data_IF_192176529315
#
_entry.id   IF_192176529315
#
_cell.length_a   1.000
_cell.length_b   1.000
_cell.length_c   1.000
_cell.angle_alpha   90.00
_cell.angle_beta   90.00
_cell.angle_gamma   90.00
#
_symmetry.space_group_name_H-M   'P 1'
#
loop_
_entity.id
_entity.type
_entity.pdbx_description
1 polymer ?
#
# COMPACT_ATOMS: atom_id res chain seq x y z
N UNK A 1 -24.38 -3.73 -11.62
CA UNK A 1 -24.61 -3.02 -10.41
C UNK A 1 -24.20 -1.43 -10.80
N UNK A 2 -24.81 0.02 -10.65
CA UNK A 2 -23.92 1.40 -10.79
C UNK A 2 -23.12 1.68 -9.46
N UNK A 3 -23.77 1.41 -8.35
CA UNK A 3 -22.25 1.78 -7.49
C UNK A 3 -21.46 1.22 -7.52
N UNK A 4 -21.00 -0.11 -7.83
CA UNK A 4 -19.41 -0.38 -7.94
C UNK A 4 -19.22 0.12 -9.01
N UNK A 5 -19.89 0.76 -10.33
CA UNK A 5 -18.98 2.00 -11.47
C UNK A 5 -18.74 3.33 -11.14
N UNK A 6 -19.37 3.46 -10.01
CA UNK A 6 -19.04 4.99 -9.13
C UNK A 6 -18.21 5.00 -8.55
N UNK A 7 -17.74 3.81 -7.85
CA UNK A 7 -16.47 3.37 -6.49
C UNK A 7 -14.72 3.92 -7.34
N UNK A 8 -14.47 4.39 -6.27
CA UNK A 8 -13.15 4.91 -6.59
C UNK A 8 -12.03 3.22 -6.22
N UNK A 9 -11.33 3.74 -7.35
CA UNK A 9 -10.57 2.51 -7.94
C UNK A 9 -9.45 2.43 -6.41
N UNK A 10 -9.06 1.12 -6.24
CA UNK A 10 -7.84 0.75 -5.48
C UNK A 10 -6.82 1.30 -6.36
N UNK A 11 -5.67 1.75 -5.11
CA UNK A 11 -4.31 2.28 -5.23
C UNK A 11 -3.34 1.46 -4.54
N UNK A 12 -1.65 1.53 -5.06
CA UNK A 12 -1.37 0.41 -4.81
C UNK A 12 0.44 1.40 -4.83
N UNK A 13 0.51 1.03 -3.66
CA UNK A 13 2.24 1.97 -3.73
C UNK A 13 3.35 0.98 -2.81
N UNK A 14 4.66 0.71 -2.98
CA UNK A 14 5.89 0.77 -2.41
C UNK A 14 5.98 1.38 -1.09
N UNK A 15 6.47 0.79 -0.05
CA UNK A 15 7.01 1.33 0.83
C UNK A 15 8.47 0.34 1.74
N UNK A 16 9.40 1.44 1.00
CA UNK A 16 10.69 0.89 1.45
C UNK A 16 11.27 1.04 2.95
N UNK A 17 11.30 0.37 3.79
CA UNK A 17 12.10 0.14 5.07
C UNK A 17 13.14 -0.51 5.34
N UNK A 18 14.26 -0.22 6.18
CA UNK A 18 15.12 -1.16 6.36
C UNK A 18 14.97 -1.66 7.11
N UNK A 19 15.99 -3.46 7.56
CA UNK A 19 15.82 -3.76 8.47
C UNK A 19 15.29 -3.67 9.56
N UNK A 20 16.56 -2.73 10.35
CA UNK A 20 16.01 -2.31 11.55
C UNK A 20 14.76 -1.74 12.15
N UNK A 21 14.16 -1.10 10.97
CA UNK A 21 12.81 -0.33 11.16
C UNK A 21 12.23 -1.71 10.86
N UNK A 22 12.00 -2.58 10.49
CA UNK A 22 11.18 -3.95 10.31
C UNK A 22 11.37 -4.62 11.34
N UNK A 23 12.31 -4.66 12.37
CA UNK A 23 12.93 -5.12 13.73
C UNK A 23 11.97 -4.37 14.97
N UNK A 24 12.41 -3.01 15.02
CA UNK A 24 11.84 -2.38 15.58
C UNK A 24 10.19 -1.92 15.58
N UNK A 25 9.83 -1.88 14.29
CA UNK A 25 8.50 -1.41 13.81
C UNK A 25 8.43 0.14 13.74
N UNK A 26 8.13 0.41 12.70
CA UNK A 26 8.30 2.20 12.91
C UNK A 26 7.06 2.56 12.01
N UNK A 27 6.43 4.18 12.22
CA UNK A 27 5.76 4.70 11.51
C UNK A 27 6.36 5.80 10.29
N UNK A 28 6.02 5.63 9.21
CA UNK A 28 6.54 6.53 8.25
C UNK A 28 5.46 7.42 7.47
N UNK A 29 5.28 8.45 7.55
CA UNK A 29 4.68 9.27 5.96
C UNK A 29 4.72 9.15 4.81
N UNK A 30 3.43 8.66 4.47
CA UNK A 30 3.95 8.32 2.47
C UNK A 30 3.36 9.70 2.39
N UNK A 31 4.13 9.88 0.89
CA UNK A 31 2.92 11.61 0.45
C UNK A 31 2.35 10.66 -1.29
N UNK A 32 1.25 10.84 -1.50
CA UNK A 32 0.80 10.47 -2.76
C UNK A 32 -0.45 11.26 -3.69
N UNK A 33 -0.25 11.47 -5.03
CA UNK A 33 -1.76 12.00 -5.72
C UNK A 33 -2.40 11.03 -5.92
N UNK A 34 -4.08 11.36 -5.74
CA UNK A 34 -5.13 10.90 -5.78
C UNK A 34 -5.91 11.72 -6.43
N UNK A 35 -7.46 11.62 -6.67
CA UNK A 35 -8.48 11.73 -6.72
C UNK A 35 -9.41 12.03 -5.24
N UNK A 36 -9.21 12.72 -4.56
CA UNK A 36 -9.80 12.70 -3.45
C UNK A 36 -11.35 13.20 -3.32
N UNK A 37 -12.15 13.45 -2.83
CA UNK A 37 -13.78 14.03 -2.73
C UNK A 37 -13.34 15.70 -2.77
N UNK A 38 -14.25 16.02 -3.40
CA UNK A 38 -13.80 17.65 -3.67
C UNK A 38 -14.84 18.27 -2.35
N UNK A 39 -13.63 19.39 -2.08
CA UNK A 39 -14.09 19.43 -0.58
C UNK A 39 -15.20 20.81 -0.27
N UNK A 40 -15.31 21.63 -1.43
CA UNK A 40 -16.07 22.74 -1.57
C UNK A 40 -18.06 21.91 -2.06
N UNK A 41 -18.08 20.96 -2.64
CA UNK A 41 -19.16 20.12 -2.51
C UNK A 41 -19.08 18.95 -1.52
N UNK A 42 -18.22 18.44 -0.06
CA UNK A 42 -18.49 17.19 0.03
C UNK A 42 -18.43 15.98 -1.32
N UNK A 43 -17.98 16.11 -1.83
CA UNK A 43 -18.11 15.22 -3.16
C UNK A 43 -19.28 14.78 -3.86
N UNK A 44 -20.23 15.62 -3.88
CA UNK A 44 -21.63 15.46 -4.24
C UNK A 44 -21.23 15.76 -5.69
N UNK A 45 -20.51 16.71 -6.21
CA UNK A 45 -20.29 17.11 -7.55
C UNK A 45 -21.50 18.14 -7.73
N UNK A 46 -22.28 18.86 -7.20
CA UNK A 46 -23.24 19.71 -7.11
C UNK A 46 -22.64 21.25 -6.15
N UNK A 47 -22.90 22.10 -7.08
CA UNK A 47 -22.76 23.43 -6.44
C UNK A 47 -24.37 23.66 -5.63
N UNK A 48 -24.07 24.68 -4.85
CA UNK A 48 -25.06 25.25 -4.38
C UNK A 48 -26.62 25.44 -4.93
N UNK A 49 -27.35 24.66 -4.74
CA UNK A 49 -28.87 24.13 -4.64
C UNK A 49 -29.02 23.37 -5.91
N UNK A 50 -28.09 22.62 -6.36
CA UNK A 50 -27.95 21.77 -7.54
C UNK A 50 -28.36 20.88 -6.78
N UNK A 51 -28.79 19.93 -8.41
CA UNK A 51 -30.06 18.72 -8.00
C UNK A 51 -29.80 17.46 -8.85
N UNK A 52 -29.23 16.37 -8.54
CA UNK A 52 -29.27 15.63 -9.31
C UNK A 52 -30.77 14.84 -10.30
N UNK A 53 -30.76 15.50 -11.77
CA UNK A 53 -32.08 15.18 -12.96
C UNK A 53 -31.52 13.67 -13.68
N UNK A 54 -32.64 13.12 -13.88
CA UNK A 54 -32.96 12.40 -14.94
C UNK A 54 -32.31 12.63 -16.12
N UNK A 55 -31.32 12.03 -17.22
CA UNK A 55 -30.77 12.60 -18.35
C UNK A 55 -31.92 12.59 -19.12
N UNK A 56 -32.20 13.42 -20.34
CA UNK A 56 -33.03 13.54 -20.79
C UNK A 56 -32.65 12.90 -21.72
N UNK A 57 -31.77 12.14 -22.57
CA UNK A 57 -31.19 12.21 -23.94
C UNK A 57 -31.24 10.38 -23.94
N UNK A 58 -30.62 10.13 -22.49
CA UNK A 58 -30.75 8.82 -22.28
C UNK A 58 -32.14 8.52 -21.51
N UNK A 59 -32.71 8.84 -20.80
CA UNK A 59 -34.23 9.02 -19.83
C UNK A 59 -33.63 7.85 -18.36
N UNK A 60 -32.00 8.22 -18.27
CA UNK A 60 -32.26 7.16 -17.07
C UNK A 60 -31.13 6.49 -17.30
N UNK A 61 -31.35 5.77 -18.70
CA UNK A 61 -30.35 4.09 -19.04
C UNK A 61 -29.18 4.28 -18.93
N UNK A 62 -28.49 5.59 -18.97
CA UNK A 62 -27.26 5.85 -19.48
C UNK A 62 -26.24 5.64 -20.59
N UNK A 63 -27.45 4.84 -21.53
CA UNK A 63 -26.56 4.51 -22.99
C UNK A 63 -27.70 4.83 -23.71
N UNK A 64 -26.68 5.37 -24.95
CA UNK A 64 -27.76 5.78 -26.49
C UNK A 64 -27.64 4.62 -27.39
N UNK A 65 -28.73 3.89 -27.86
CA UNK A 65 -27.91 3.11 -28.95
C UNK A 65 -28.20 3.92 -30.31
N UNK A 66 -27.15 3.73 -31.08
CA UNK A 66 -27.19 4.01 -32.26
C UNK A 66 -27.29 3.00 -33.65
N UNK A 67 -28.15 3.33 -34.86
CA UNK A 67 -28.34 2.50 -35.14
C UNK A 67 -27.37 3.15 -37.05
N UNK A 68 -26.57 2.23 -37.22
CA UNK A 68 -25.88 2.87 -38.37
C UNK A 68 -25.94 1.76 -39.82
N UNK A 69 -26.32 2.16 -40.54
CA UNK A 69 -26.82 1.74 -41.90
C UNK A 69 -25.69 1.42 -42.54
N UNK A 70 -25.01 0.02 -42.47
CA UNK A 70 -23.88 -0.75 -43.44
C UNK A 70 -24.26 -1.41 -45.05
N UNK A 71 -23.22 -1.37 -45.69
CA UNK A 71 -23.26 -2.29 -46.52
C UNK A 71 -23.94 -3.66 -46.02
N UNK A 72 -23.77 -4.38 -45.31
CA UNK A 72 -23.91 -6.10 -44.43
C UNK A 72 -25.28 -5.42 -43.82
N UNK A 73 -25.90 -4.74 -43.87
CA UNK A 73 -27.50 -3.78 -42.74
C UNK A 73 -27.43 -3.36 -42.16
N UNK A 74 -28.26 -3.67 -41.31
CA UNK A 74 -28.38 -2.40 -39.99
C UNK A 74 -27.63 -2.63 -38.60
N UNK A 75 -26.50 -2.39 -38.34
CA UNK A 75 -25.67 -2.41 -37.25
C UNK A 75 -25.96 -1.69 -36.21
N UNK A 76 -26.60 -1.98 -34.98
CA UNK A 76 -26.81 -1.18 -33.79
C UNK A 76 -25.91 -1.44 -32.99
N UNK A 77 -24.99 -0.01 -32.24
CA UNK A 77 -24.31 0.00 -31.75
C UNK A 77 -24.53 1.32 -30.43
N UNK A 78 -24.29 0.34 -28.79
CA UNK A 78 -24.46 1.15 -27.63
C UNK A 78 -23.25 1.70 -27.55
N UNK A 79 -23.40 2.53 -27.48
CA UNK A 79 -22.26 3.86 -26.81
C UNK A 79 -22.90 4.58 -25.43
N UNK A 80 -21.77 4.54 -24.45
CA UNK A 80 -22.56 5.47 -23.20
C UNK A 80 -22.75 7.07 -23.91
N UNK A 81 -24.16 7.27 -23.22
CA UNK A 81 -24.90 8.69 -23.50
C UNK A 81 -23.84 9.74 -23.36
N UNK A 82 -23.59 11.14 -24.31
CA UNK A 82 -22.63 11.88 -24.09
C UNK A 82 -22.93 12.74 -23.15
N UNK A 83 -24.16 12.78 -22.84
CA UNK A 83 -24.54 14.07 -21.62
C UNK A 83 -24.44 14.03 -20.26
N UNK A 84 -24.39 12.36 -20.07
CA UNK A 84 -24.11 12.10 -18.43
C UNK A 84 -22.96 11.06 -18.43
N UNK A 85 -22.29 10.43 -19.54
CA UNK A 85 -20.81 9.95 -19.46
C UNK A 85 -21.43 8.33 -19.29
N UNK A 86 -22.66 7.93 -19.52
CA UNK A 86 -22.83 6.41 -18.75
C UNK A 86 -23.73 6.41 -17.47
N UNK A 87 -24.10 7.53 -16.74
CA UNK A 87 -24.41 7.92 -15.51
C UNK A 87 -26.18 7.59 -15.74
N UNK A 88 -26.66 7.87 -16.31
CA UNK A 88 -28.09 7.86 -16.39
C UNK A 88 -29.17 9.55 -15.63
N UNK A 89 -27.81 10.14 -15.12
CA UNK A 89 -28.68 11.27 -14.40
C UNK A 89 -27.22 12.43 -14.55
N UNK A 90 -27.89 13.79 -14.80
CA UNK A 90 -27.19 15.19 -14.76
C UNK A 90 -27.24 16.29 -13.76
N UNK A 91 -26.22 16.79 -13.36
CA UNK A 91 -26.08 17.88 -12.60
C UNK A 91 -26.52 18.84 -13.27
N UNK A 92 -27.62 19.57 -12.61
CA UNK A 92 -27.75 21.09 -13.32
C UNK A 92 -27.13 22.31 -13.23
N UNK A 93 -26.89 22.11 -12.06
CA UNK A 93 -26.11 23.18 -11.34
C UNK A 93 -24.16 22.21 -10.79
N UNK A 94 -23.17 22.26 -11.46
CA UNK A 94 -22.00 21.59 -11.17
C UNK A 94 -21.33 22.41 -10.60
N UNK A 95 -20.67 22.25 -9.43
CA UNK A 95 -19.76 22.36 -9.14
C UNK A 95 -18.60 23.15 -9.49
N UNK A 96 -18.06 24.52 -9.45
CA UNK A 96 -17.27 25.09 -10.06
C UNK A 96 -16.28 24.53 -9.88
N UNK A 97 -15.87 24.07 -9.00
CA UNK A 97 -14.37 23.47 -8.30
C UNK A 97 -13.91 22.17 -9.14
N UNK A 98 -14.89 21.31 -9.13
CA UNK A 98 -14.68 19.81 -9.31
C UNK A 98 -15.40 19.33 -10.92
N UNK A 99 -16.07 20.27 -11.60
CA UNK A 99 -16.68 20.78 -12.90
C UNK A 99 -17.77 19.93 -12.84
N UNK A 100 -18.82 19.46 -11.40
CA UNK A 100 -19.34 18.33 -11.34
C UNK A 100 -19.27 16.70 -11.33
N UNK A 101 -17.65 16.63 -11.36
CA UNK A 101 -17.40 15.21 -11.45
C UNK A 101 -17.26 14.80 -9.44
N UNK A 102 -17.43 15.73 -8.46
CA UNK A 102 -17.34 15.43 -6.97
C UNK A 102 -15.88 14.90 -6.58
N UNK A 103 -14.55 14.95 -7.29
CA UNK A 103 -13.56 14.48 -7.09
C UNK A 103 -12.44 15.53 -7.58
N UNK A 104 -11.39 15.53 -6.99
CA UNK A 104 -10.57 16.64 -7.28
C UNK A 104 -9.35 15.47 -7.15
N UNK A 105 -7.91 16.06 -7.79
CA UNK A 105 -6.80 15.93 -7.41
C UNK A 105 -6.21 16.71 -6.62
N UNK A 106 -5.75 15.88 -5.79
CA UNK A 106 -4.86 16.17 -4.48
C UNK A 106 -3.70 15.48 -4.27
N UNK A 107 -2.76 15.77 -3.11
CA UNK A 107 -1.67 15.19 -2.66
C UNK A 107 -1.84 15.65 -1.75
N UNK A 108 -1.91 14.25 -1.18
CA UNK A 108 -2.05 13.45 0.37
C UNK A 108 -1.19 13.21 0.99
N UNK A 109 -0.99 13.27 2.28
CA UNK A 109 -0.15 12.56 3.18
C UNK A 109 -0.71 12.16 4.12
N UNK A 110 0.12 10.53 4.49
CA UNK A 110 -0.92 9.92 5.24
C UNK A 110 0.86 8.96 6.29
N UNK A 111 0.01 8.73 7.49
CA UNK A 111 1.06 7.91 8.31
C UNK A 111 0.96 6.92 8.29
N UNK A 112 1.90 5.80 7.97
CA UNK A 112 1.20 4.22 7.57
C UNK A 112 2.03 3.53 8.82
N UNK A 113 1.45 2.86 9.93
CA UNK A 113 1.87 1.91 11.09
C UNK A 113 2.44 1.14 10.73
N UNK A 114 3.83 0.70 10.66
CA UNK A 114 4.29 -0.68 9.97
C UNK A 114 4.64 -1.69 11.22
N UNK A 115 4.23 -3.03 11.34
CA UNK A 115 4.36 -3.11 12.80
C UNK A 115 5.87 -4.33 12.32
N UNK A 116 6.78 -4.49 13.89
CA UNK A 116 7.82 -5.24 14.15
C UNK A 116 7.72 -6.75 13.61
N UNK A 117 8.68 -7.17 12.79
CA UNK A 117 8.84 -8.55 12.47
C UNK A 117 7.92 -8.59 10.92
N UNK A 118 7.38 -7.27 10.13
CA UNK A 118 7.34 -7.17 8.75
C UNK A 118 8.26 -7.71 8.10
N UNK A 119 7.98 -8.66 6.74
CA UNK A 119 8.52 -8.87 5.59
C UNK A 119 7.96 -8.44 4.67
N UNK A 120 9.25 -8.28 3.84
CA UNK A 120 9.33 -8.14 2.05
C UNK A 120 7.73 -8.62 1.49
N UNK A 121 7.02 -7.78 0.70
CA UNK A 121 5.27 -8.55 0.12
C UNK A 121 4.54 -7.98 1.39
N UNK A 122 4.84 -8.49 2.42
CA UNK A 122 3.26 -7.95 3.06
C UNK A 122 2.99 -6.77 3.08
N UNK A 123 1.04 -6.68 2.72
CA UNK A 123 0.29 -5.50 2.17
C UNK A 123 -0.50 -5.30 2.92
N UNK A 124 -0.32 -3.44 3.42
CA UNK A 124 -1.20 -3.52 4.49
C UNK A 124 -2.23 -2.49 3.47
N UNK A 125 -3.31 -2.80 4.03
CA UNK A 125 -4.85 -2.40 3.60
C UNK A 125 -5.04 -1.20 4.05
N UNK A 126 -5.09 0.20 3.47
CA UNK A 126 -5.64 1.27 4.45
C UNK A 126 -7.07 1.88 3.84
N UNK A 127 -7.96 1.80 4.25
CA UNK A 127 -9.23 1.98 3.58
C UNK A 127 -10.03 3.22 3.53
N UNK A 128 -10.36 3.46 2.48
CA UNK A 128 -10.74 4.79 1.82
C UNK A 128 -9.61 5.46 1.12
N UNK A 129 -8.29 5.41 1.56
CA UNK A 129 -7.36 5.82 0.78
C UNK A 129 -6.93 5.84 -0.73
N UNK A 130 -7.63 4.81 -1.33
CA UNK A 130 -7.72 4.99 -2.58
C UNK A 130 -8.35 6.19 -3.26
N UNK A 131 -8.21 5.97 -4.26
CA UNK A 131 -9.24 6.59 -5.48
C UNK A 131 -10.45 7.49 -4.58
N UNK A 132 -10.83 8.41 -4.98
CA UNK A 132 -12.46 8.45 -4.76
C UNK A 132 -13.76 8.42 -5.85
N UNK A 133 -14.86 8.09 -5.45
CA UNK A 133 -15.86 7.66 -6.51
C UNK A 133 -16.39 8.37 -6.94
N UNK A 134 -17.05 8.31 -7.87
CA UNK A 134 -18.02 9.32 -8.92
C UNK A 134 -18.67 9.86 -7.83
N UNK A 135 -19.31 11.29 -7.64
CA UNK A 135 -20.37 11.85 -6.73
C UNK A 135 -20.90 11.51 -5.76
N UNK A 136 -19.56 11.26 -5.30
CA UNK A 136 -20.42 11.02 -3.61
C UNK A 136 -19.98 9.17 -3.24
N UNK A 137 -19.40 8.33 -4.35
CA UNK A 137 -19.43 6.82 -4.16
C UNK A 137 -18.03 6.61 -3.54
N UNK A 138 -18.31 5.28 -3.25
CA UNK A 138 -17.47 5.20 -1.90
C UNK A 138 -15.96 5.13 -2.70
N UNK A 139 -14.98 5.70 -2.39
CA UNK A 139 -13.35 5.43 -2.30
C UNK A 139 -12.79 4.18 -2.21
N UNK A 140 -11.88 3.82 -3.16
CA UNK A 140 -11.18 2.69 -2.62
C UNK A 140 -10.03 2.50 -2.19
N UNK A 141 -9.47 1.80 -1.66
CA UNK A 141 -8.51 1.21 -1.09
C UNK A 141 -6.49 1.90 -1.08
N UNK A 142 -6.36 1.83 0.01
CA UNK A 142 -4.26 2.32 -0.41
C UNK A 142 -4.07 0.93 0.21
N UNK A 143 -3.19 0.14 -1.30
CA UNK A 143 -2.71 -0.96 -0.53
C UNK A 143 -1.04 -0.47 -0.58
N UNK A 144 -0.63 -0.75 0.55
CA UNK A 144 0.56 -0.06 0.98
C UNK A 144 1.31 -1.59 0.54
N UNK A 145 2.49 -2.04 -0.18
CA UNK A 145 3.10 -3.18 -0.29
C UNK A 145 4.45 -2.82 0.33
N UNK A 146 5.16 -3.08 1.55
CA UNK A 146 6.56 -3.76 2.49
C UNK A 146 7.85 -3.90 1.87
N UNK A 147 8.96 -3.28 1.03
CA UNK A 147 9.90 -3.58 0.71
C UNK A 147 10.78 -3.50 1.93
N UNK A 148 11.50 -4.37 2.68
CA UNK A 148 12.60 -4.60 3.22
C UNK A 148 13.94 -4.40 2.60
N UNK A 149 14.38 -3.27 2.73
CA UNK A 149 15.89 -3.24 1.88
C UNK A 149 16.73 -4.42 2.83
N UNK A 150 17.98 -4.35 1.53
CA UNK A 150 18.93 -5.33 2.13
C UNK A 150 19.83 -4.84 3.19
N UNK A 151 20.10 -5.52 4.37
CA UNK A 151 21.22 -5.09 5.19
C UNK A 151 22.64 -5.40 5.20
N UNK A 152 23.78 -4.74 5.48
CA UNK A 152 25.41 -4.66 4.93
C UNK A 152 25.61 -5.97 5.78
N UNK A 153 25.49 -6.18 7.21
CA UNK A 153 25.57 -7.27 8.24
C UNK A 153 24.54 -8.51 8.08
N UNK A 154 23.65 -8.20 7.65
CA UNK A 154 22.58 -9.21 8.39
C UNK A 154 21.92 -10.21 6.68
N UNK A 155 21.89 -11.02 6.55
CA UNK A 155 21.22 -11.72 5.89
C UNK A 155 19.81 -12.17 6.82
N UNK A 156 18.23 -11.90 6.20
CA UNK A 156 17.14 -12.61 6.89
C UNK A 156 16.70 -13.65 6.31
N UNK A 157 16.49 -14.37 7.06
CA UNK A 157 16.14 -15.87 6.67
C UNK A 157 14.50 -16.22 7.48
N UNK A 158 13.23 -15.43 7.13
CA UNK A 158 12.42 -16.03 7.93
C UNK A 158 12.14 -15.09 9.03
N UNK A 159 12.08 -15.97 10.17
CA UNK A 159 12.42 -15.16 11.61
C UNK A 159 13.90 -14.89 11.95
N UNK A 160 14.65 -15.48 11.18
CA UNK A 160 16.40 -15.94 11.51
C UNK A 160 17.45 -14.98 10.74
N UNK A 161 18.52 -14.59 11.21
CA UNK A 161 19.52 -13.69 10.82
C UNK A 161 20.75 -13.87 10.97
N UNK A 162 21.35 -13.70 9.96
CA UNK A 162 22.41 -14.39 9.74
C UNK A 162 23.34 -13.51 9.32
N UNK A 163 24.49 -13.70 9.97
CA UNK A 163 25.88 -12.40 9.52
C UNK A 163 27.52 -13.44 10.05
N UNK A 164 27.95 -13.26 9.37
CA UNK A 164 29.70 -13.20 9.39
C UNK A 164 30.18 -12.43 10.24
N UNK A 165 30.91 -13.38 11.33
CA UNK A 165 31.94 -13.23 12.64
C UNK A 165 32.84 -13.60 12.47
N UNK A 166 34.11 -12.13 12.14
CA UNK A 166 35.54 -12.91 11.83
C UNK A 166 35.91 -12.87 13.27
N UNK A 167 37.36 -14.20 13.59
CA UNK A 167 38.04 -14.28 14.57
C UNK A 167 39.32 -15.19 13.90
N UNK A 168 39.98 -14.32 15.09
CA UNK A 168 41.76 -14.81 14.33
C UNK A 168 41.63 -16.46 14.34
N UNK A 169 42.82 -16.45 13.45
CA UNK A 169 43.31 -18.12 14.02
C UNK A 169 43.41 -19.11 15.13
N UNK A 170 44.03 -17.65 15.96
CA UNK A 170 44.80 -18.30 17.38
C UNK A 170 42.92 -18.16 18.46
N UNK A 171 42.04 -17.71 18.18
CA UNK A 171 40.78 -17.40 18.93
C UNK A 171 40.22 -18.71 18.45
N UNK A 172 39.84 -19.20 17.40
CA UNK A 172 39.37 -20.09 16.71
C UNK A 172 40.16 -21.13 17.33
N UNK A 173 41.08 -21.54 17.46
CA UNK A 173 41.83 -22.41 17.85
C UNK A 173 41.88 -22.93 19.53
N UNK A 174 41.89 -21.79 20.23
CA UNK A 174 42.01 -22.06 21.93
C UNK A 174 40.52 -21.43 21.84
N UNK A 175 39.28 -20.81 21.60
CA UNK A 175 38.03 -20.80 21.96
C UNK A 175 38.48 -19.05 22.16
N UNK A 176 37.14 -18.28 22.49
CA UNK A 176 37.45 -16.99 22.92
C UNK A 176 36.09 -16.91 23.02
N UNK A 177 35.69 -15.47 23.39
CA UNK A 177 34.29 -14.51 23.34
C UNK A 177 33.90 -13.61 23.28
N UNK A 178 33.21 -13.17 21.93
CA UNK A 178 33.39 -11.94 20.80
C UNK A 178 32.40 -11.47 21.53
N UNK A 179 32.00 -10.14 21.33
CA UNK A 179 31.06 -8.97 21.05
C UNK A 179 30.39 -8.92 19.59
N UNK A 180 28.97 -9.51 19.99
CA UNK A 180 28.31 -9.37 18.27
C UNK A 180 27.16 -8.20 18.90
N UNK A 181 26.99 -7.23 17.57
CA UNK A 181 25.81 -6.24 17.53
C UNK A 181 24.73 -6.45 16.95
N UNK A 182 23.92 -6.42 17.37
CA UNK A 182 22.54 -7.23 17.08
C UNK A 182 22.18 -5.99 16.48
N UNK A 183 20.47 -6.79 15.61
CA UNK A 183 20.00 -5.47 14.45
C UNK A 183 19.04 -4.76 15.39
N UNK A 184 18.74 -4.98 16.61
CA UNK A 184 18.15 -3.47 17.55
C UNK A 184 18.98 -2.38 17.84
N UNK A 185 18.67 -1.42 17.79
CA UNK A 185 19.64 -0.21 18.70
C UNK A 185 19.81 -0.28 19.61
N UNK A 186 21.22 -0.34 19.97
CA UNK A 186 21.89 -0.61 21.21
C UNK A 186 21.88 -2.00 21.76
N UNK A 187 21.57 -3.03 20.83
CA UNK A 187 21.66 -4.67 21.07
C UNK A 187 23.50 -4.96 21.31
N UNK A 188 24.07 -5.66 21.90
CA UNK A 188 24.78 -6.46 22.02
C UNK A 188 24.67 -7.85 22.86
N UNK A 189 25.39 -8.53 22.37
CA UNK A 189 25.66 -10.09 22.94
C UNK A 189 26.91 -10.89 23.27
N UNK A 190 27.26 -11.62 23.97
CA UNK A 190 28.20 -12.32 23.48
C UNK A 190 27.84 -13.64 22.99
N UNK A 191 28.90 -13.53 22.00
CA UNK A 191 29.12 -15.25 21.58
C UNK A 191 30.37 -16.00 21.78
N UNK A 192 29.96 -17.16 22.79
CA UNK A 192 30.82 -18.12 23.22
C UNK A 192 31.61 -18.50 21.46
N UNK A 193 32.74 -18.61 21.26
CA UNK A 193 33.26 -19.44 20.06
C UNK A 193 34.04 -21.00 20.75
N UNK A 194 33.62 -22.45 20.11
CA UNK A 194 34.50 -23.00 21.22
C UNK A 194 35.43 -22.98 20.63
N UNK A 195 36.48 -23.30 21.31
CA UNK A 195 37.88 -24.13 20.82
C UNK A 195 38.01 -25.18 19.58
N UNK A 196 38.84 -24.75 18.38
CA UNK A 196 38.37 -26.32 17.39
C UNK A 196 37.39 -25.69 16.55
N UNK A 197 37.15 -24.42 16.81
CA UNK A 197 36.34 -24.09 15.53
C UNK A 197 36.69 -23.87 14.12
N UNK A 198 36.09 -24.50 13.26
CA UNK A 198 36.45 -24.60 11.87
C UNK A 198 35.47 -23.14 10.92
N UNK A 199 36.47 -23.26 9.78
CA UNK A 199 35.84 -22.02 9.04
C UNK A 199 34.70 -22.39 8.43
N UNK A 200 33.44 -21.44 8.51
CA UNK A 200 32.15 -21.64 8.01
C UNK A 200 31.57 -22.33 9.05
N UNK A 201 31.91 -22.52 10.40
CA UNK A 201 30.80 -23.08 11.61
C UNK A 201 29.53 -22.02 12.16
N UNK A 202 28.59 -22.87 11.55
CA UNK A 202 27.57 -21.72 11.93
C UNK A 202 27.45 -22.57 13.66
N UNK A 203 27.64 -21.00 14.43
CA UNK A 203 26.68 -21.13 15.58
C UNK A 203 25.47 -20.53 15.59
N UNK A 204 24.56 -20.42 16.63
CA UNK A 204 23.54 -20.04 16.69
C UNK A 204 23.35 -19.53 18.16
N UNK A 205 22.67 -17.85 18.01
CA UNK A 205 22.34 -17.32 19.61
C UNK A 205 20.78 -17.53 19.57
N UNK A 206 20.10 -17.78 20.25
CA UNK A 206 18.80 -17.62 20.36
C UNK A 206 17.94 -15.89 20.92
N UNK A 207 17.25 -15.85 20.63
CA UNK A 207 16.65 -14.51 20.90
C UNK A 207 17.02 -13.18 19.87
N UNK A 208 17.77 -13.21 19.17
CA UNK A 208 18.88 -12.35 18.20
C UNK A 208 18.33 -12.06 17.06
N UNK A 209 17.45 -12.94 16.40
CA UNK A 209 16.85 -12.33 14.87
C UNK A 209 15.93 -11.74 15.28
N UNK A 210 15.07 -11.79 14.29
CA UNK A 210 13.86 -10.65 13.69
C UNK A 210 12.36 -10.92 14.73
N UNK A 211 11.79 -10.26 15.24
CA UNK A 211 10.24 -9.95 16.26
C UNK A 211 9.41 -10.89 14.87
N UNK A 212 8.97 -12.17 16.06
CA UNK A 212 7.64 -12.43 15.02
C UNK A 212 6.70 -11.81 15.09
N UNK A 213 5.95 -12.07 13.98
CA UNK A 213 4.74 -10.81 13.63
C UNK A 213 3.19 -11.40 15.03
N UNK A 214 2.83 -10.58 16.35
CA UNK A 214 2.11 -10.86 16.26
C UNK A 214 2.17 -12.09 17.23
N UNK A 215 3.71 -12.19 18.01
CA UNK A 215 4.45 -13.04 18.87
C UNK A 215 4.47 -12.78 20.02
N UNK A 216 3.82 -11.52 20.86
CA UNK A 216 4.18 -11.10 22.06
C UNK A 216 5.71 -11.00 22.37
N UNK A 217 6.77 -10.71 21.59
CA UNK A 217 7.70 -10.11 21.61
C UNK A 217 9.10 -10.84 21.29
N UNK A 218 8.17 -12.34 21.05
CA UNK A 218 9.55 -13.57 20.79
C UNK A 218 10.17 -13.36 19.61
N UNK A 219 11.55 -13.67 19.31
CA UNK A 219 12.38 -13.32 18.51
C UNK A 219 12.72 -14.75 17.67
N UNK A 220 13.51 -14.60 16.23
CA UNK A 220 13.98 -15.92 15.94
C UNK A 220 15.35 -15.88 16.39
N UNK A 221 16.04 -16.36 16.19
CA UNK A 221 17.84 -16.59 16.12
C UNK A 221 18.59 -16.03 14.88
#
# INVERSE_FOLDING_TARGET
DRARRRAGRDMAISLSISLEEAATGCKKTISYDRLAPCEDCAGSGMGEGGQEKTCPRCNGTGYVTTVQRSIFGQMQSSSPCPDCGGEGTVVDTPCSHCGGEGRVRTHERLDVEVPAGVATGRQLRLHGYGEAGYRGAASGDLIVTIQVDAHERFERHGDDLVCDVHVGIAEAALGCVVEVEGILPDEKFELEVPAGTQYGSALTVDGHGMPRLGGGGSRGR
#
